data_IF_349464293006
#
_entry.id   IF_349464293006
#
_cell.length_a   1.000
_cell.length_b   1.000
_cell.length_c   1.000
_cell.angle_alpha   90.00
_cell.angle_beta   90.00
_cell.angle_gamma   90.00
#
_symmetry.space_group_name_H-M   'P 1'
#
loop_
_entity.id
_entity.type
_entity.pdbx_description
1 polymer ?
#
# COMPACT_ATOMS: atom_id res chain seq x y z
N UNK A 1 -29.09 -18.35 -3.37
CA UNK A 1 -28.03 -18.26 -4.48
C UNK A 1 -28.08 -16.82 -4.76
N UNK A 2 -27.00 -15.82 -4.78
CA UNK A 2 -27.11 -14.60 -5.28
C UNK A 2 -27.47 -14.91 -6.94
N UNK A 3 -28.23 -13.82 -7.21
CA UNK A 3 -28.26 -13.70 -8.62
C UNK A 3 -27.95 -12.28 -9.30
N UNK A 4 -27.89 -12.18 -10.46
CA UNK A 4 -27.10 -11.20 -10.91
C UNK A 4 -27.67 -9.46 -10.67
N UNK A 5 -29.11 -9.62 -10.34
CA UNK A 5 -29.69 -8.84 -9.88
C UNK A 5 -29.20 -8.39 -8.60
N UNK A 6 -28.80 -9.12 -7.68
CA UNK A 6 -28.47 -8.96 -5.91
C UNK A 6 -26.88 -7.79 -6.52
N UNK A 7 -26.27 -8.49 -7.40
CA UNK A 7 -24.98 -7.56 -7.70
C UNK A 7 -24.87 -6.23 -7.83
N UNK A 8 -24.30 -5.34 -6.82
CA UNK A 8 -23.89 -4.05 -6.66
C UNK A 8 -23.41 -3.82 -8.13
N UNK A 9 -23.93 -2.85 -9.18
CA UNK A 9 -23.64 -2.60 -10.60
C UNK A 9 -22.78 -1.30 -10.65
N UNK A 10 -22.08 -0.95 -11.21
CA UNK A 10 -21.05 0.05 -11.36
C UNK A 10 -21.78 1.41 -11.05
N UNK A 11 -22.79 1.27 -11.86
CA UNK A 11 -24.30 2.36 -11.82
C UNK A 11 -24.70 2.94 -10.67
N UNK A 12 -25.20 1.82 -10.16
CA UNK A 12 -25.71 1.95 -9.08
C UNK A 12 -24.77 2.22 -7.45
N UNK A 13 -23.21 1.64 -7.56
CA UNK A 13 -22.15 2.39 -6.97
C UNK A 13 -21.73 3.98 -7.13
N UNK A 14 -22.03 4.04 -8.17
CA UNK A 14 -21.18 5.76 -8.91
C UNK A 14 -22.49 6.23 -8.48
N UNK A 15 -24.21 6.27 -8.42
CA UNK A 15 -25.23 7.30 -8.47
C UNK A 15 -25.16 7.36 -7.06
N UNK A 16 -25.69 6.07 -6.50
CA UNK A 16 -26.25 6.41 -4.75
C UNK A 16 -24.92 5.92 -3.56
N UNK A 17 -23.72 5.12 -3.88
CA UNK A 17 -22.99 5.03 -2.66
C UNK A 17 -21.88 6.05 -2.43
N UNK A 18 -21.17 6.35 -4.39
CA UNK A 18 -20.21 7.47 -4.48
C UNK A 18 -20.45 9.10 -3.38
N UNK A 19 -21.98 9.48 -3.50
CA UNK A 19 -22.38 10.68 -3.25
C UNK A 19 -22.16 10.42 -1.66
N UNK A 20 -22.61 9.66 -1.12
CA UNK A 20 -22.77 9.53 0.30
C UNK A 20 -21.16 9.65 1.09
N UNK A 21 -19.91 9.92 0.27
CA UNK A 21 -19.13 10.85 0.55
C UNK A 21 -18.62 11.97 0.37
N UNK A 22 -18.83 12.59 1.73
CA UNK A 22 -18.32 14.14 1.39
C UNK A 22 -17.14 14.57 0.23
N UNK A 23 -17.51 15.92 -0.25
CA UNK A 23 -16.32 16.10 -1.24
C UNK A 23 -14.97 16.26 0.00
N UNK A 24 -14.71 16.74 0.63
CA UNK A 24 -13.74 16.94 2.05
C UNK A 24 -13.47 15.48 2.25
N UNK A 25 -14.17 14.13 2.33
CA UNK A 25 -13.62 13.44 3.12
C UNK A 25 -12.74 12.60 1.76
N UNK A 26 -13.75 12.75 0.63
CA UNK A 26 -12.89 12.35 -0.80
C UNK A 26 -11.68 13.22 -0.96
N UNK A 27 -11.54 14.11 -0.92
CA UNK A 27 -10.00 14.59 -0.48
C UNK A 27 -9.03 14.40 0.19
N UNK A 28 -9.68 14.14 1.90
CA UNK A 28 -8.52 13.45 2.55
C UNK A 28 -8.18 12.27 2.09
N UNK A 29 -9.16 11.52 1.74
CA UNK A 29 -9.01 10.02 1.40
C UNK A 29 -7.77 9.91 -0.06
N UNK A 30 -7.77 10.97 -0.72
CA UNK A 30 -6.93 10.71 -1.88
C UNK A 30 -5.32 10.91 -1.32
N UNK A 31 -5.08 11.69 -0.67
CA UNK A 31 -3.63 12.13 -0.09
C UNK A 31 -3.33 11.34 0.97
N UNK A 32 -2.29 10.61 1.24
CA UNK A 32 -1.83 9.76 1.96
C UNK A 32 -1.36 10.51 2.81
N UNK A 33 -0.67 12.08 2.90
CA UNK A 33 -0.29 12.69 3.72
C UNK A 33 -1.23 13.19 4.57
N UNK A 34 -2.61 13.76 3.82
CA UNK A 34 -3.77 13.78 4.72
C UNK A 34 -3.93 13.44 5.64
N UNK A 35 -4.66 11.80 5.12
CA UNK A 35 -4.64 11.00 5.71
C UNK A 35 -4.27 10.43 7.01
N UNK A 36 -3.10 10.57 6.51
CA UNK A 36 -2.17 10.04 8.01
C UNK A 36 -2.10 11.52 8.88
N UNK A 37 -1.97 12.39 8.88
CA UNK A 37 -2.31 13.51 9.71
C UNK A 37 -3.52 14.13 10.30
N UNK A 38 -4.78 13.20 9.34
CA UNK A 38 -6.14 13.11 10.31
C UNK A 38 -5.97 12.00 11.38
N UNK A 39 -5.23 10.68 11.09
CA UNK A 39 -5.22 9.65 12.02
C UNK A 39 -4.15 10.02 13.25
N UNK A 40 -3.43 10.63 13.14
CA UNK A 40 -2.42 11.16 13.79
C UNK A 40 -3.08 12.00 14.85
N UNK A 41 -3.77 13.12 14.32
CA UNK A 41 -4.45 14.15 15.13
C UNK A 41 -5.44 13.57 15.89
N UNK A 42 -6.25 11.88 15.69
CA UNK A 42 -7.39 11.44 16.35
C UNK A 42 -6.56 10.22 17.21
N UNK A 43 -5.04 10.24 17.30
CA UNK A 43 -4.08 9.24 18.08
C UNK A 43 -4.72 8.25 17.54
N UNK A 44 -4.89 7.41 16.53
CA UNK A 44 -4.51 6.72 15.13
C UNK A 44 -3.14 5.93 14.99
N UNK A 45 -2.32 5.21 15.40
CA UNK A 45 -1.13 5.16 15.32
C UNK A 45 -0.57 5.27 13.33
N UNK A 46 0.07 5.50 13.00
CA UNK A 46 0.68 5.17 11.60
C UNK A 46 1.97 5.69 11.22
N UNK A 47 2.61 4.88 10.40
CA UNK A 47 4.17 4.89 10.16
C UNK A 47 4.64 6.37 10.39
N UNK A 48 5.94 6.24 11.09
CA UNK A 48 6.48 7.49 11.12
C UNK A 48 6.75 8.19 10.09
N UNK A 49 6.73 9.55 9.91
CA UNK A 49 7.05 10.44 8.69
C UNK A 49 8.44 11.24 9.48
N UNK A 50 9.25 11.21 7.86
CA UNK A 50 10.73 10.73 7.94
C UNK A 50 11.31 12.39 7.45
N UNK A 51 9.89 12.65 6.23
CA UNK A 51 10.24 13.61 5.19
C UNK A 51 9.15 13.87 4.26
N UNK A 52 8.61 14.69 4.32
CA UNK A 52 7.85 14.96 2.89
C UNK A 52 8.49 15.92 1.93
N UNK A 53 8.92 16.07 0.74
CA UNK A 53 9.68 16.53 0.22
C UNK A 53 8.51 17.19 -1.44
N UNK A 54 8.58 18.55 -1.87
CA UNK A 54 7.64 18.74 -2.64
C UNK A 54 8.67 19.54 -3.95
N UNK A 55 9.59 19.54 -3.99
CA UNK A 55 10.76 20.52 -4.80
C UNK A 55 12.35 19.70 -4.83
N UNK A 56 12.83 20.16 -5.83
CA UNK A 56 14.35 19.38 -6.11
C UNK A 56 14.71 20.25 -5.12
N UNK A 57 14.76 21.07 -4.40
CA UNK A 57 15.89 21.58 -3.30
C UNK A 57 15.67 21.22 -1.68
N UNK A 58 14.32 20.50 -1.71
CA UNK A 58 14.04 19.63 -0.88
C UNK A 58 14.66 17.98 -0.68
N UNK A 59 15.04 17.43 -1.99
CA UNK A 59 15.75 16.55 -2.00
C UNK A 59 17.11 16.69 -2.04
N UNK A 60 17.34 17.41 -2.42
CA UNK A 60 18.90 17.95 -2.19
C UNK A 60 19.31 17.75 -0.66
N UNK A 61 18.12 18.99 0.09
CA UNK A 61 18.38 19.30 1.31
C UNK A 61 18.17 18.48 2.20
N UNK A 62 17.84 17.40 1.83
CA UNK A 62 17.39 16.01 3.01
C UNK A 62 18.58 14.79 2.96
N UNK A 63 18.71 15.05 4.86
CA UNK A 63 19.87 14.43 4.97
C UNK A 63 19.06 12.38 4.73
N UNK A 64 19.88 12.11 3.98
CA UNK A 64 19.34 11.17 3.40
C UNK A 64 20.68 9.81 4.30
N UNK A 65 21.41 10.63 4.73
CA UNK A 65 22.24 9.27 5.64
C UNK A 65 21.53 9.39 7.22
N UNK A 66 21.03 9.84 7.64
CA UNK A 66 19.85 9.52 8.64
C UNK A 66 19.08 8.99 8.99
N UNK A 67 18.57 8.71 7.50
CA UNK A 67 17.88 7.25 7.43
C UNK A 67 18.28 5.75 8.06
N UNK A 68 18.45 5.58 9.00
CA UNK A 68 19.49 4.23 10.11
C UNK A 68 18.46 3.36 10.07
N UNK A 69 17.23 3.27 9.84
CA UNK A 69 16.26 2.11 9.76
C UNK A 69 15.37 1.98 8.39
N UNK A 70 14.68 0.79 8.09
CA UNK A 70 14.16 0.56 6.58
C UNK A 70 12.90 1.87 6.45
N UNK A 71 12.73 2.10 5.14
CA UNK A 71 11.97 3.46 5.10
C UNK A 71 10.85 2.89 3.52
N UNK A 72 10.01 3.69 3.55
CA UNK A 72 9.60 3.86 2.25
C UNK A 72 9.20 5.28 1.53
N UNK A 73 9.61 5.06 0.21
CA UNK A 73 9.41 6.31 -0.53
C UNK A 73 8.04 6.03 -1.50
N UNK A 74 7.18 6.89 -1.28
CA UNK A 74 6.02 7.10 -1.91
C UNK A 74 5.28 8.59 -2.70
N UNK A 75 4.58 8.09 -3.67
CA UNK A 75 3.87 9.52 -4.16
C UNK A 75 2.70 10.04 -2.55
N UNK A 76 2.70 11.09 -2.23
CA UNK A 76 1.52 11.74 -1.49
C UNK A 76 0.07 11.28 -2.10
N UNK A 77 0.20 11.19 -3.81
CA UNK A 77 -1.35 11.07 -4.24
C UNK A 77 -0.90 9.95 -5.10
N UNK A 78 -1.66 8.90 -5.76
CA UNK A 78 -1.53 7.77 -6.71
C UNK A 78 -2.03 6.51 -6.64
N UNK A 79 -1.90 5.46 -6.66
CA UNK A 79 -2.82 4.81 -7.10
C UNK A 79 -1.97 3.03 -7.20
N UNK A 80 -2.66 2.06 -6.74
CA UNK A 80 -1.98 0.59 -7.59
C UNK A 80 -0.38 0.19 -6.76
N UNK A 81 0.14 1.29 -6.01
CA UNK A 81 1.40 1.00 -5.53
C UNK A 81 2.48 1.45 -6.42
N UNK A 82 1.94 2.28 -7.52
CA UNK A 82 3.15 3.04 -8.71
C UNK A 82 3.84 4.12 -7.90
N UNK A 83 5.00 3.99 -8.27
CA UNK A 83 6.35 5.36 -7.42
C UNK A 83 6.35 4.41 -5.65
N UNK A 84 6.08 3.28 -5.38
CA UNK A 84 6.12 2.82 -4.05
C UNK A 84 7.44 2.76 -4.10
N UNK A 85 8.68 2.78 -3.38
CA UNK A 85 10.11 2.21 -3.32
C UNK A 85 10.00 1.89 -1.90
N UNK A 86 10.10 0.10 -1.29
CA UNK A 86 10.71 0.02 0.18
C UNK A 86 11.77 -0.33 0.22
N UNK A 87 12.71 0.45 1.42
CA UNK A 87 14.15 0.31 1.06
C UNK A 87 14.28 -0.40 2.24
N UNK A 88 15.97 -1.24 2.80
CA UNK A 88 16.40 -1.54 3.80
C UNK A 88 16.83 -0.21 4.48
N UNK A 89 17.69 -0.64 5.63
CA UNK A 89 18.41 0.06 6.14
C UNK A 89 19.80 1.12 4.93
N UNK A 90 20.44 1.84 5.27
CA UNK A 90 21.98 1.92 4.63
C UNK A 90 22.64 1.17 4.85
N UNK A 91 23.12 0.79 3.90
CA UNK A 91 24.56 -0.51 3.66
C UNK A 91 25.44 0.44 4.86
N UNK A 92 26.24 -0.91 5.40
CA UNK A 92 27.44 -0.27 5.96
C UNK A 92 28.63 0.28 5.26
N UNK A 93 28.57 0.67 4.10
CA UNK A 93 29.70 1.77 3.21
C UNK A 93 28.99 2.67 3.43
N UNK A 94 28.09 3.16 3.63
CA UNK A 94 26.82 4.34 3.79
C UNK A 94 26.55 4.97 2.11
N UNK A 95 27.17 4.15 1.04
CA UNK A 95 27.26 5.15 0.13
C UNK A 95 25.92 4.19 -0.81
N UNK A 96 25.02 2.89 -0.23
CA UNK A 96 23.81 2.61 -1.16
C UNK A 96 23.02 2.51 -0.40
N UNK A 97 22.09 1.80 -0.72
CA UNK A 97 20.58 1.21 0.07
C UNK A 97 20.20 0.18 -0.71
N UNK A 98 19.48 -0.97 -0.59
CA UNK A 98 19.22 -2.03 -1.10
C UNK A 98 17.67 -1.83 -0.88
N UNK A 99 16.51 -2.15 -1.62
CA UNK A 99 15.54 -2.16 -1.85
C UNK A 99 15.06 -3.84 -1.12
N UNK A 100 13.42 -4.19 -0.81
CA UNK A 100 13.06 -5.10 -0.41
C UNK A 100 13.58 -6.58 -1.03
N UNK A 101 13.45 -6.04 -2.75
CA UNK A 101 13.34 -7.33 -3.78
C UNK A 101 15.28 -7.30 -4.05
N UNK A 102 15.72 -6.78 -3.28
CA UNK A 102 17.25 -7.16 -3.36
C UNK A 102 17.86 -6.15 -4.49
N UNK A 103 17.59 -5.66 -4.96
CA UNK A 103 17.90 -4.29 -5.80
C UNK A 103 18.80 -3.50 -5.30
N UNK A 104 20.25 -3.09 -5.40
CA UNK A 104 21.02 -2.02 -5.01
C UNK A 104 20.68 -0.57 -5.65
N UNK A 105 20.87 0.06 -4.67
CA UNK A 105 20.18 1.86 -5.40
C UNK A 105 21.57 3.05 -4.39
N UNK A 106 22.06 3.85 -5.75
CA UNK A 106 22.98 4.99 -5.56
C UNK A 106 21.81 6.07 -4.62
N UNK A 107 22.50 7.34 -4.09
CA UNK A 107 21.78 7.87 -3.83
C UNK A 107 21.12 8.83 -4.79
N UNK A 108 21.91 8.99 -6.05
CA UNK A 108 21.66 8.85 -7.27
C UNK A 108 20.18 8.60 -7.81
N UNK A 109 20.29 7.53 -7.49
CA UNK A 109 18.66 6.59 -8.25
C UNK A 109 17.75 6.80 -7.26
N UNK A 110 18.00 7.02 -6.12
CA UNK A 110 16.67 7.82 -4.79
C UNK A 110 16.40 9.14 -5.20
N UNK A 111 17.38 9.51 -5.48
CA UNK A 111 16.72 11.28 -5.87
C UNK A 111 15.96 11.22 -7.29
N UNK A 112 16.69 10.46 -8.05
CA UNK A 112 16.11 10.30 -9.39
C UNK A 112 14.56 9.50 -9.40
N UNK A 113 14.55 8.95 -8.80
CA UNK A 113 12.58 7.79 -8.13
C UNK A 113 11.75 9.93 -7.56
N UNK A 114 12.85 10.21 -7.11
CA UNK A 114 11.89 11.20 -5.46
C UNK A 114 12.24 12.48 -7.02
N UNK A 115 12.32 12.46 -8.23
CA UNK A 115 12.42 13.23 -9.13
C UNK A 115 11.02 13.33 -9.86
N UNK A 116 11.04 11.84 -10.44
CA UNK A 116 9.61 10.75 -10.68
C UNK A 116 8.83 11.12 -10.27
N UNK A 117 8.57 10.85 -8.86
CA UNK A 117 7.35 11.27 -7.79
C UNK A 117 7.37 12.84 -8.69
N UNK A 118 7.71 13.59 -8.48
CA UNK A 118 7.50 14.80 -8.24
C UNK A 118 6.71 15.53 -9.93
N UNK A 119 7.75 15.07 -10.76
CA UNK A 119 7.14 15.55 -12.35
C UNK A 119 5.70 14.64 -12.15
N UNK A 120 4.75 14.13 -11.42
CA UNK A 120 3.74 13.23 -11.53
C UNK A 120 3.92 12.06 -12.70
N UNK A 121 4.89 11.15 -12.89
CA UNK A 121 4.75 9.72 -13.31
C UNK A 121 4.30 8.88 -13.05
N UNK A 122 3.55 9.02 -11.58
CA UNK A 122 3.14 8.10 -11.04
C UNK A 122 1.34 8.44 -10.49
N UNK A 123 1.18 9.38 -11.01
CA UNK A 123 -0.07 10.14 -10.41
C UNK A 123 -1.11 10.15 -11.82
N UNK A 124 -2.66 10.60 -11.08
CA UNK A 124 -3.45 10.78 -12.11
C UNK A 124 -3.92 11.88 -11.90
N UNK A 125 -3.58 12.62 -12.52
CA UNK A 125 -4.24 14.42 -13.95
C UNK A 125 -3.90 15.03 -11.86
N UNK A 126 -3.03 16.17 -12.39
CA UNK A 126 -3.39 17.59 -12.31
C UNK A 126 -3.46 17.46 -10.47
N UNK A 127 -2.89 16.92 -9.79
CA UNK A 127 -2.61 17.09 -8.37
C UNK A 127 -0.87 17.39 -8.10
N UNK A 128 -0.56 17.85 -6.81
CA UNK A 128 0.47 18.67 -6.16
C UNK A 128 1.05 16.71 -5.77
N UNK A 129 2.31 16.88 -6.81
CA UNK A 129 3.09 15.75 -6.68
C UNK A 129 4.04 15.53 -5.46
N UNK A 130 3.89 15.45 -3.84
CA UNK A 130 4.58 15.27 -3.25
C UNK A 130 5.16 14.29 -2.76
N UNK A 131 6.73 13.75 -2.54
CA UNK A 131 7.53 12.88 -1.81
C UNK A 131 6.92 12.29 -0.60
N UNK A 132 6.66 11.45 0.22
CA UNK A 132 6.89 10.66 1.27
C UNK A 132 7.70 9.95 1.91
N UNK A 133 8.86 9.99 2.68
CA UNK A 133 9.65 9.35 3.36
C UNK A 133 9.10 8.70 4.42
N UNK A 134 8.53 8.12 4.53
CA UNK A 134 8.29 7.58 5.90
C UNK A 134 8.78 5.64 6.59
N UNK A 135 8.63 5.69 8.06
CA UNK A 135 8.66 3.92 8.55
C UNK A 135 8.26 3.30 7.39
N UNK A 136 9.14 2.48 7.13
CA UNK A 136 8.56 0.79 6.85
C UNK A 136 7.89 -0.11 8.15
N UNK A 137 6.81 -0.30 8.02
CA UNK A 137 5.92 -0.78 8.85
C UNK A 137 6.48 -2.46 8.89
N UNK A 138 7.47 -2.74 9.95
CA UNK A 138 7.68 -4.31 10.09
C UNK A 138 6.50 -5.32 9.94
N UNK A 139 7.10 -6.35 9.41
CA UNK A 139 5.71 -7.23 8.86
C UNK A 139 5.57 -8.31 10.15
N UNK A 140 4.32 -8.54 10.93
CA UNK A 140 4.67 -9.53 12.10
C UNK A 140 4.87 -10.78 12.15
N UNK A 141 6.06 -11.41 12.39
CA UNK A 141 6.38 -12.68 12.82
C UNK A 141 5.65 -13.86 12.40
N UNK A 142 4.47 -13.77 12.85
CA UNK A 142 3.41 -14.50 12.20
C UNK A 142 2.88 -14.79 10.87
N UNK A 143 3.37 -13.67 10.03
CA UNK A 143 2.59 -13.75 8.77
C UNK A 143 3.75 -13.28 7.80
N UNK A 144 5.15 -13.54 8.29
CA UNK A 144 6.28 -14.04 7.24
C UNK A 144 6.13 -15.00 6.50
N UNK A 145 5.80 -16.07 6.81
CA UNK A 145 5.64 -17.16 5.95
C UNK A 145 4.66 -17.22 5.10
N UNK A 146 3.77 -16.52 4.96
CA UNK A 146 2.40 -16.41 3.64
C UNK A 146 2.65 -15.14 2.87
N UNK A 147 3.57 -14.31 3.21
CA UNK A 147 4.23 -12.94 2.48
C UNK A 147 5.67 -13.65 1.37
N UNK A 148 5.77 -12.80 0.45
CA UNK A 148 6.54 -12.60 -0.09
C UNK A 148 7.44 -11.49 -0.28
N UNK A 149 8.31 -10.95 0.54
CA UNK A 149 9.23 -9.81 0.25
C UNK A 149 8.07 -8.18 0.50
N UNK A 150 6.72 -8.44 0.89
CA UNK A 150 5.87 -7.14 0.97
C UNK A 150 5.46 -7.75 2.19
N UNK A 151 4.54 -6.13 2.19
CA UNK A 151 3.89 -6.21 3.52
C UNK A 151 2.36 -6.51 3.46
N UNK A 152 1.89 -7.72 3.63
CA UNK A 152 0.35 -8.00 4.09
C UNK A 152 -0.39 -6.90 4.31
N UNK A 153 -1.53 -6.66 3.69
CA UNK A 153 -2.95 -5.27 4.33
C UNK A 153 -4.22 -6.01 4.86
N UNK A 154 -4.74 -5.83 5.67
CA UNK A 154 -5.69 -6.15 6.05
C UNK A 154 -6.73 -4.98 5.49
N UNK A 155 -7.69 -5.10 4.25
CA UNK A 155 -9.24 -4.43 3.75
C UNK A 155 -10.35 -4.68 4.16
N UNK A 156 -11.02 -3.55 5.00
CA UNK A 156 -11.68 -3.88 5.30
C UNK A 156 -12.58 -2.33 4.90
N UNK A 157 -13.80 -2.85 3.90
CA UNK A 157 -15.09 -2.50 3.55
C UNK A 157 -15.64 -1.68 4.47
N UNK A 158 -16.41 -0.34 4.89
CA UNK A 158 -16.70 0.25 5.62
C UNK A 158 -18.15 1.10 5.04
N UNK A 159 -19.28 0.60 4.98
CA UNK A 159 -20.43 1.50 4.90
C UNK A 159 -21.45 1.77 5.67
N UNK A 160 -21.55 3.19 6.16
CA UNK A 160 -22.29 3.69 7.44
C UNK A 160 -21.81 4.03 8.71
N UNK A 161 -20.58 3.44 8.96
CA UNK A 161 -19.84 3.17 9.54
C UNK A 161 -19.64 2.18 10.64
N UNK A 162 -20.23 1.03 9.85
CA UNK A 162 -20.28 -0.54 9.61
C UNK A 162 -19.50 -1.01 9.08
N UNK A 163 -18.62 -2.16 9.31
CA UNK A 163 -18.06 -3.18 8.49
C UNK A 163 -18.85 -3.88 7.80
N UNK A 164 -18.63 -4.05 7.03
CA UNK A 164 -19.36 -5.06 5.94
C UNK A 164 -18.79 -6.11 5.28
N UNK A 165 -17.60 -5.82 5.14
CA UNK A 165 -16.64 -6.46 4.69
C UNK A 165 -15.25 -6.68 4.62
N UNK A 166 -14.24 -8.07 5.15
CA UNK A 166 -12.93 -7.75 5.39
C UNK A 166 -12.32 -8.81 4.34
N UNK A 167 -11.18 -8.43 4.35
CA UNK A 167 -10.14 -9.40 3.22
C UNK A 167 -8.52 -8.94 3.70
N UNK A 168 -7.85 -10.22 3.66
CA UNK A 168 -6.78 -10.22 3.40
C UNK A 168 -6.08 -10.23 2.37
N UNK A 169 -4.98 -9.45 1.85
CA UNK A 169 -4.25 -9.58 0.47
C UNK A 169 -2.65 -9.97 0.77
N UNK A 170 -2.61 -10.57 0.44
CA UNK A 170 -0.94 -11.55 0.35
C UNK A 170 -0.15 -11.23 -0.59
N UNK A 171 1.11 -10.39 -0.42
CA UNK A 171 2.31 -10.39 -1.57
C UNK A 171 2.62 -11.42 -1.75
N UNK A 172 2.71 -12.07 -3.45
CA UNK A 172 3.40 -12.77 -4.29
C UNK A 172 4.63 -12.40 -4.99
N UNK A 173 5.55 -13.67 -5.38
CA UNK A 173 6.52 -13.28 -5.78
C UNK A 173 6.37 -12.55 -7.49
N UNK A 174 5.15 -13.53 -8.31
CA UNK A 174 4.10 -12.85 -9.11
C UNK A 174 4.06 -11.37 -9.05
N UNK A 175 3.97 -10.71 -7.60
CA UNK A 175 3.37 -9.54 -7.16
C UNK A 175 4.33 -8.48 -7.40
N UNK A 176 5.96 -9.17 -7.02
CA UNK A 176 7.07 -8.52 -6.54
C UNK A 176 6.53 -8.08 -5.19
N UNK A 177 6.23 -8.48 -4.90
CA UNK A 177 6.11 -8.02 -3.06
C UNK A 177 5.00 -7.04 -3.03
N UNK A 178 4.19 -6.53 -3.76
CA UNK A 178 3.13 -6.01 -3.93
C UNK A 178 1.38 -6.30 -3.42
N UNK A 179 0.92 -5.59 -2.16
CA UNK A 179 -0.27 -6.51 -1.95
C UNK A 179 -1.55 -6.06 -2.93
N UNK A 180 -1.44 -6.27 -4.77
CA UNK A 180 -2.25 -5.86 -5.22
C UNK A 180 -2.75 -7.02 -6.35
N UNK A 181 -4.00 -7.54 -5.86
CA UNK A 181 -4.45 -8.88 -6.54
C UNK A 181 -4.41 -8.68 -8.44
N UNK A 182 -4.65 -7.48 -9.21
CA UNK A 182 -4.28 -7.21 -10.60
C UNK A 182 -2.69 -7.16 -10.81
N UNK A 183 -1.63 -7.49 -10.23
CA UNK A 183 -0.66 -7.89 -9.92
C UNK A 183 0.12 -8.73 -9.78
N UNK A 184 -1.15 -9.81 -9.49
CA UNK A 184 -0.51 -11.30 -8.80
C UNK A 184 -0.49 -11.59 -7.28
N UNK A 185 -0.95 -10.48 -6.89
CA UNK A 185 -1.40 -10.89 -5.19
C UNK A 185 -2.36 -12.03 -4.87
N UNK A 186 -2.60 -12.82 -3.80
CA UNK A 186 -3.60 -12.91 -3.40
C UNK A 186 -4.15 -12.35 -2.58
N UNK A 187 -5.87 -12.56 -2.41
CA UNK A 187 -6.44 -12.12 -2.03
C UNK A 187 -7.58 -13.61 -0.89
N UNK A 188 -8.31 -13.36 0.21
CA UNK A 188 -8.60 -14.34 0.68
C UNK A 188 -10.25 -13.19 1.67
N UNK A 189 -11.18 -13.75 1.95
CA UNK A 189 -11.71 -13.34 2.39
C UNK A 189 -11.60 -13.18 4.20
N UNK A 190 -11.92 -12.77 5.13
CA UNK A 190 -12.13 -12.37 6.47
C UNK A 190 -13.87 -12.85 6.96
N UNK A 191 -14.24 -13.54 7.51
CA UNK A 191 -15.47 -13.46 8.30
C UNK A 191 -14.86 -12.64 9.78
N UNK A 192 -15.75 -11.35 9.39
CA UNK A 192 -15.43 -10.45 10.21
C UNK A 192 -16.18 -10.93 11.66
N UNK A 193 -17.01 -11.59 12.13
CA UNK A 193 -17.48 -12.55 13.41
C UNK A 193 -16.21 -12.93 14.34
N UNK A 194 -15.55 -13.51 13.03
CA UNK A 194 -14.70 -14.50 13.75
C UNK A 194 -13.15 -14.32 13.93
N UNK A 195 -12.81 -13.36 12.60
CA UNK A 195 -11.46 -12.92 12.30
C UNK A 195 -10.89 -13.97 11.38
N UNK A 196 -11.57 -15.11 11.34
CA UNK A 196 -10.53 -16.74 10.22
C UNK A 196 -11.13 -15.97 8.70
N UNK A 197 -9.66 -16.35 7.98
CA UNK A 197 -9.63 -16.82 6.46
C UNK A 197 -11.22 -17.07 5.89
N UNK A 198 -11.54 -16.92 4.80
CA UNK A 198 -12.13 -18.54 3.97
C UNK A 198 -11.47 -18.70 2.89
N UNK A 199 -12.02 -18.82 1.22
CA UNK A 199 -11.33 -19.42 0.22
C UNK A 199 -10.48 -18.34 -0.10
N UNK A 200 -9.15 -18.54 -0.79
CA UNK A 200 -8.55 -17.53 -1.32
C UNK A 200 -8.84 -17.57 -2.98
N UNK A 201 -7.79 -16.29 -3.53
CA UNK A 201 -8.41 -16.03 -4.74
C UNK A 201 -6.81 -15.96 -5.00
N UNK A 202 -6.32 -16.09 -6.23
CA UNK A 202 -5.26 -15.69 -7.05
C UNK A 202 -5.33 -15.32 -8.06
N UNK A 203 -4.37 -14.79 -9.04
CA UNK A 203 -4.20 -13.95 -9.94
C UNK A 203 -5.31 -14.89 -11.17
N UNK A 204 -6.04 -13.81 -12.08
CA UNK A 204 -7.57 -14.42 -13.30
C UNK A 204 -8.66 -14.60 -12.12
N UNK A 205 -8.61 -14.54 -10.81
CA UNK A 205 -9.66 -14.80 -9.90
C UNK A 205 -10.28 -16.27 -9.74
N UNK A 206 -8.96 -17.17 -9.92
CA UNK A 206 -8.89 -18.90 -9.85
C UNK A 206 -9.07 -19.13 -7.94
N UNK A 207 -9.96 -19.64 -7.79
CA UNK A 207 -10.23 -20.09 -6.17
C UNK A 207 -9.02 -20.88 -5.52
N UNK A 208 -8.28 -20.45 -4.82
CA UNK A 208 -7.29 -21.44 -4.12
C UNK A 208 -7.59 -21.99 -2.61
N UNK A 209 -6.93 -22.85 -2.10
CA UNK A 209 -7.56 -23.39 -0.70
C UNK A 209 -6.19 -23.31 0.00
N UNK A 210 -4.98 -23.60 -1.07
CA UNK A 210 -3.09 -23.54 -0.28
C UNK A 210 -2.70 -22.67 -0.80
N UNK A 211 -2.01 -21.84 -0.42
CA UNK A 211 -1.06 -20.26 -1.05
C UNK A 211 0.33 -21.38 -1.83
N UNK A 212 0.34 -20.42 -3.01
CA UNK A 212 1.08 -21.21 -4.03
C UNK A 212 2.25 -21.38 -3.56
N UNK A 213 2.83 -22.63 -4.34
CA UNK A 213 4.73 -22.96 -3.91
C UNK A 213 4.48 -23.17 -2.36
N UNK A 214 3.68 -23.64 -1.37
CA UNK A 214 3.21 -24.02 -0.07
C UNK A 214 2.28 -24.81 -0.01
N UNK A 215 2.92 -25.91 1.19
CA UNK A 215 1.60 -26.30 2.12
C UNK A 215 0.86 -25.20 2.41
N UNK A 216 0.69 -24.04 2.55
CA UNK A 216 0.09 -23.52 3.96
C UNK A 216 -1.43 -23.13 3.33
N UNK A 217 -2.65 -23.94 4.13
CA UNK A 217 -3.63 -23.38 3.65
C UNK A 217 -4.45 -22.19 4.49
N UNK A 218 -5.20 -21.94 3.64
CA UNK A 218 -6.10 -20.49 3.56
C UNK A 218 -7.33 -20.91 4.35
N UNK A 219 -7.78 -20.71 5.77
CA UNK A 219 -8.74 -20.78 6.17
C UNK A 219 -9.34 -19.77 7.08
#
# INVERSE_FOLDING_TARGET
MVQAKDVLGMNARNQLYVPMNSPRAKSICKSKYATKLLLQNNNIPTAAIYGVLGTTEDIDDFDWHKLDKDFVIKPTNGHAGKGVTAFRRQHPDKEHWTDVIGETWSLDDIKLLCMDILSGQYSTHGSNHNVIIEERIPIHPKLLKYTYKGTPDVRVVVFNSVPVMAKLRLPTEESEGRANISQGAIMTGIDIATGITTYGVAHKREPIQYLPDSKLKLN
#
